data_IF_011633749894
#
_entry.id   IF_011633749894
#
_cell.length_a   1.000
_cell.length_b   1.000
_cell.length_c   1.000
_cell.angle_alpha   90.00
_cell.angle_beta   90.00
_cell.angle_gamma   90.00
#
_symmetry.space_group_name_H-M   'P 1'
#
loop_
_entity.id
_entity.type
_entity.pdbx_description
1 polymer ?
#
# COMPACT_ATOMS: atom_id res chain seq x y z
N UNK A 1 -42.24 -52.04 -3.47
CA UNK A 1 -40.84 -52.94 -3.22
C UNK A 1 -40.24 -51.62 -3.03
N UNK A 2 -39.74 -50.94 -1.92
CA UNK A 2 -38.70 -52.24 -1.09
C UNK A 2 -39.03 -51.40 0.39
N UNK A 3 -39.75 -52.23 1.14
CA UNK A 3 -39.60 -53.16 2.33
C UNK A 3 -38.47 -52.38 3.40
N UNK A 4 -38.76 -51.04 4.20
CA UNK A 4 -37.63 -51.01 5.59
C UNK A 4 -38.71 -51.89 6.49
N UNK A 5 -37.16 -52.72 7.17
CA UNK A 5 -37.28 -53.62 7.75
C UNK A 5 -38.16 -53.33 9.35
N UNK A 6 -38.99 -53.28 9.61
CA UNK A 6 -39.77 -53.29 11.06
C UNK A 6 -38.80 -53.32 11.82
N UNK A 7 -38.26 -52.30 12.78
CA UNK A 7 -38.07 -52.34 14.24
C UNK A 7 -38.22 -53.42 14.93
N UNK A 8 -37.40 -54.03 15.77
CA UNK A 8 -37.98 -54.78 16.66
C UNK A 8 -38.65 -54.62 17.94
N UNK A 9 -39.88 -55.16 18.13
CA UNK A 9 -40.38 -54.62 19.72
C UNK A 9 -39.57 -54.76 21.15
N UNK A 10 -39.20 -53.80 21.91
CA UNK A 10 -38.47 -53.93 22.90
C UNK A 10 -38.57 -55.59 23.83
N UNK A 11 -38.28 -56.15 23.86
CA UNK A 11 -38.71 -57.38 24.95
C UNK A 11 -38.08 -57.05 26.13
N UNK A 12 -39.13 -57.13 27.44
CA UNK A 12 -39.12 -56.55 28.80
C UNK A 12 -38.45 -57.83 29.43
N UNK A 13 -36.71 -57.65 29.60
CA UNK A 13 -35.82 -58.19 30.54
C UNK A 13 -35.19 -57.00 31.70
N UNK A 14 -35.29 -57.04 32.95
CA UNK A 14 -34.69 -57.15 33.90
C UNK A 14 -34.30 -55.67 34.36
N UNK A 15 -35.77 -55.03 35.21
CA UNK A 15 -35.57 -54.08 35.97
C UNK A 15 -34.39 -54.78 37.32
N UNK A 16 -33.08 -54.12 37.51
CA UNK A 16 -32.76 -53.60 39.11
C UNK A 16 -31.13 -52.66 38.60
N UNK A 17 -31.85 -51.74 38.37
CA UNK A 17 -30.29 -50.47 38.62
C UNK A 17 -30.71 -49.29 38.65
N UNK A 18 -32.08 -49.08 38.07
CA UNK A 18 -32.29 -47.65 36.73
C UNK A 18 -32.75 -46.66 37.97
N UNK A 19 -32.86 -46.69 39.02
CA UNK A 19 -33.49 -45.53 39.46
C UNK A 19 -32.21 -44.57 40.52
N UNK A 20 -31.48 -44.91 40.91
CA UNK A 20 -30.69 -44.23 41.86
C UNK A 20 -29.42 -43.67 40.73
N UNK A 21 -28.87 -44.49 39.59
CA UNK A 21 -28.15 -43.87 38.92
C UNK A 21 -28.53 -42.42 37.82
N UNK A 22 -30.19 -42.54 37.74
CA UNK A 22 -31.01 -41.59 37.11
C UNK A 22 -30.92 -40.61 37.96
N UNK A 23 -30.97 -40.49 38.82
CA UNK A 23 -31.01 -39.80 40.07
C UNK A 23 -30.30 -38.99 40.37
N UNK A 24 -28.89 -39.65 40.49
CA UNK A 24 -27.79 -39.18 40.87
C UNK A 24 -27.22 -38.45 39.40
N UNK A 25 -27.34 -39.09 38.13
CA UNK A 25 -26.92 -38.47 36.87
C UNK A 25 -27.96 -36.96 36.38
N UNK A 26 -29.10 -36.81 37.42
CA UNK A 26 -30.16 -35.80 37.34
C UNK A 26 -29.40 -34.48 38.19
N UNK A 27 -28.72 -34.82 39.16
CA UNK A 27 -28.52 -33.85 40.37
C UNK A 27 -26.73 -33.36 39.56
N UNK A 28 -25.80 -34.35 39.02
CA UNK A 28 -24.45 -34.19 38.55
C UNK A 28 -25.11 -33.25 36.93
N UNK A 29 -26.01 -33.82 36.40
CA UNK A 29 -26.63 -32.77 35.19
C UNK A 29 -26.98 -31.02 35.95
N UNK A 30 -27.94 -31.17 36.95
CA UNK A 30 -28.32 -29.79 37.02
C UNK A 30 -27.15 -28.81 37.73
N UNK A 31 -26.18 -29.78 38.48
CA UNK A 31 -24.88 -28.97 39.04
C UNK A 31 -24.16 -28.11 38.29
N UNK A 32 -23.78 -29.18 36.48
CA UNK A 32 -23.22 -28.66 35.58
C UNK A 32 -23.63 -27.46 34.96
N UNK A 33 -25.20 -27.60 34.72
CA UNK A 33 -25.52 -27.10 33.71
C UNK A 33 -25.29 -25.41 34.73
N UNK A 34 -25.35 -25.48 35.77
CA UNK A 34 -25.49 -24.34 36.35
C UNK A 34 -24.15 -23.61 36.59
N UNK A 35 -22.98 -24.77 36.74
CA UNK A 35 -21.56 -24.05 36.31
C UNK A 35 -21.53 -23.36 34.77
N UNK A 36 -22.05 -24.30 34.05
CA UNK A 36 -22.03 -23.58 32.60
C UNK A 36 -22.81 -22.03 32.37
N UNK A 37 -23.68 -22.07 33.47
CA UNK A 37 -24.87 -20.77 32.90
C UNK A 37 -24.00 -19.46 33.75
N UNK A 38 -22.87 -20.39 34.92
CA UNK A 38 -22.46 -18.93 35.90
C UNK A 38 -21.39 -18.46 34.97
N UNK A 39 -20.58 -19.48 34.32
CA UNK A 39 -19.19 -18.26 33.50
C UNK A 39 -19.51 -18.18 32.30
N UNK A 40 -21.25 -18.77 31.52
CA UNK A 40 -21.05 -17.69 30.60
C UNK A 40 -22.02 -16.40 30.73
N UNK A 41 -22.94 -16.06 31.74
CA UNK A 41 -22.88 -14.98 32.41
C UNK A 41 -22.14 -13.91 33.07
N UNK A 42 -20.65 -14.55 33.50
CA UNK A 42 -19.76 -13.96 33.91
C UNK A 42 -18.91 -13.13 32.63
N UNK A 43 -19.35 -14.19 31.62
CA UNK A 43 -18.64 -14.15 30.22
C UNK A 43 -19.07 -12.90 29.33
N UNK A 44 -20.23 -12.43 30.23
CA UNK A 44 -21.47 -11.78 29.69
C UNK A 44 -21.79 -12.03 28.05
N UNK A 45 -21.83 -13.84 28.27
CA UNK A 45 -22.34 -14.07 26.71
C UNK A 45 -24.31 -14.09 26.48
N UNK A 46 -24.62 -14.31 27.89
CA UNK A 46 -26.20 -14.39 28.36
C UNK A 46 -26.51 -13.31 29.57
N UNK A 47 -27.62 -13.23 29.50
CA UNK A 47 -28.00 -12.54 30.65
C UNK A 47 -28.92 -13.33 31.00
N UNK A 48 -29.44 -13.36 32.54
CA UNK A 48 -30.39 -14.11 33.35
C UNK A 48 -31.15 -12.91 34.08
N UNK A 49 -32.91 -13.09 33.47
CA UNK A 49 -33.35 -12.51 34.52
C UNK A 49 -34.58 -13.59 35.19
N UNK A 50 -34.63 -13.69 36.13
CA UNK A 50 -35.48 -14.89 37.02
C UNK A 50 -35.15 -16.09 36.38
N UNK A 51 -36.74 -16.16 35.51
CA UNK A 51 -36.69 -17.69 34.82
C UNK A 51 -35.86 -17.54 33.28
N UNK A 52 -35.73 -16.16 32.76
CA UNK A 52 -35.68 -15.77 31.08
C UNK A 52 -34.27 -15.94 31.03
N UNK A 53 -33.92 -16.41 30.29
CA UNK A 53 -32.00 -16.73 29.77
C UNK A 53 -31.86 -15.54 28.27
N UNK A 54 -31.30 -14.82 28.52
CA UNK A 54 -31.65 -13.99 27.06
C UNK A 54 -30.14 -14.31 26.67
N UNK A 55 -29.70 -14.70 25.05
CA UNK A 55 -28.62 -14.60 24.53
C UNK A 55 -27.69 -13.15 23.93
N UNK A 56 -26.83 -13.06 24.57
CA UNK A 56 -26.32 -11.50 24.47
C UNK A 56 -24.88 -11.76 23.52
N UNK A 57 -24.37 -12.39 23.06
CA UNK A 57 -23.31 -12.43 22.15
C UNK A 57 -22.01 -13.04 22.40
N UNK A 58 -20.96 -13.64 22.30
CA UNK A 58 -19.59 -13.57 22.34
C UNK A 58 -18.95 -12.38 22.46
N UNK A 59 -17.88 -12.69 23.78
CA UNK A 59 -17.02 -11.20 24.71
C UNK A 59 -16.13 -10.91 23.16
N UNK A 60 -15.54 -11.30 22.12
CA UNK A 60 -15.16 -11.46 21.36
C UNK A 60 -16.51 -10.78 20.12
N UNK A 61 -16.45 -10.30 20.44
CA UNK A 61 -17.67 -9.16 19.62
C UNK A 61 -17.30 -8.75 18.04
N UNK A 62 -18.06 -9.29 17.12
CA UNK A 62 -17.56 -9.47 15.75
C UNK A 62 -17.41 -8.11 15.25
N UNK A 63 -18.10 -6.88 15.86
CA UNK A 63 -17.31 -6.02 16.53
C UNK A 63 -15.90 -5.38 16.52
N UNK A 64 -15.62 -5.42 17.50
CA UNK A 64 -13.83 -5.54 18.09
C UNK A 64 -13.04 -6.02 16.60
N UNK A 65 -13.60 -6.89 16.20
CA UNK A 65 -12.96 -8.01 15.10
C UNK A 65 -12.88 -6.62 13.98
N UNK A 66 -13.87 -6.67 13.83
CA UNK A 66 -14.55 -5.51 12.52
C UNK A 66 -13.84 -3.84 12.79
N UNK A 67 -14.04 -3.37 13.64
CA UNK A 67 -12.88 -2.06 14.29
C UNK A 67 -11.53 -2.86 13.94
N UNK A 68 -10.65 -4.07 14.11
CA UNK A 68 -9.46 -4.10 14.04
C UNK A 68 -9.69 -4.54 12.38
N UNK A 69 -10.07 -4.93 11.84
CA UNK A 69 -10.06 -5.32 10.32
C UNK A 69 -10.14 -4.31 9.30
N UNK A 70 -10.46 -2.63 9.91
CA UNK A 70 -10.81 -1.69 9.04
C UNK A 70 -9.30 -1.07 9.53
N UNK A 71 -8.99 -0.89 10.71
CA UNK A 71 -7.88 -0.12 11.30
C UNK A 71 -6.24 -1.40 10.34
N UNK A 72 -6.55 -2.29 10.36
CA UNK A 72 -5.67 -3.21 9.08
C UNK A 72 -5.93 -2.57 7.87
N UNK A 73 -7.02 -2.56 7.35
CA UNK A 73 -7.17 -2.41 6.26
C UNK A 73 -6.84 -0.48 6.03
N UNK A 74 -7.01 0.31 6.50
CA UNK A 74 -6.77 1.18 6.51
C UNK A 74 -5.35 1.71 6.41
N UNK A 75 -4.51 0.28 7.72
CA UNK A 75 -2.69 1.02 7.51
C UNK A 75 -2.31 0.72 6.31
N UNK A 76 -3.39 -0.67 5.10
CA UNK A 76 -2.78 -1.33 4.21
C UNK A 76 -2.50 -0.52 3.09
N UNK A 77 -3.85 0.35 2.74
CA UNK A 77 -4.36 1.31 2.18
C UNK A 77 -3.23 2.35 1.69
N UNK A 78 -2.59 2.69 3.01
CA UNK A 78 -1.45 3.63 3.01
C UNK A 78 -0.32 3.67 2.88
N UNK A 79 0.18 1.72 2.99
CA UNK A 79 1.14 1.13 2.49
C UNK A 79 1.33 1.11 0.84
N UNK A 80 0.16 0.50 1.05
CA UNK A 80 -0.46 0.48 -0.98
C UNK A 80 -0.16 1.59 -1.54
N UNK A 81 -0.77 2.83 -1.39
CA UNK A 81 -0.67 4.58 -2.03
C UNK A 81 1.15 4.56 -1.76
N UNK A 82 1.88 4.72 -0.53
CA UNK A 82 3.00 5.19 -0.74
C UNK A 82 4.01 3.77 -2.23
N UNK A 83 3.85 2.53 -1.85
CA UNK A 83 4.11 2.13 -2.55
C UNK A 83 4.12 2.05 -4.52
N UNK A 84 2.66 2.44 -4.35
CA UNK A 84 2.29 3.41 -5.83
C UNK A 84 2.86 4.80 -6.20
N UNK A 85 3.06 5.58 -5.33
CA UNK A 85 3.94 6.40 -5.50
C UNK A 85 5.29 6.01 -5.80
N UNK A 86 6.11 5.25 -4.98
CA UNK A 86 7.66 4.79 -5.48
C UNK A 86 7.92 4.20 -6.52
N UNK A 87 6.95 3.04 -6.81
CA UNK A 87 6.79 2.51 -8.38
C UNK A 87 6.68 4.00 -9.26
N UNK A 88 5.92 4.69 -9.04
CA UNK A 88 5.92 6.06 -10.63
C UNK A 88 6.68 6.80 -10.14
N UNK A 89 7.90 6.80 -9.14
CA UNK A 89 8.98 7.41 -9.30
C UNK A 89 10.17 6.82 -10.01
N UNK A 90 9.55 5.21 -9.56
CA UNK A 90 11.07 4.41 -10.28
C UNK A 90 11.00 4.60 -12.06
N UNK A 91 9.01 4.32 -12.50
CA UNK A 91 9.21 4.38 -13.41
C UNK A 91 9.43 5.69 -14.13
N UNK A 92 9.17 6.96 -13.48
CA UNK A 92 9.80 8.73 -14.42
C UNK A 92 11.29 8.39 -14.34
N UNK A 93 12.38 7.79 -13.38
CA UNK A 93 13.56 8.07 -13.81
C UNK A 93 13.96 6.78 -14.79
N UNK A 94 13.53 5.23 -14.89
CA UNK A 94 13.71 4.92 -16.12
C UNK A 94 13.02 5.40 -17.56
N UNK A 95 12.07 6.29 -17.78
CA UNK A 95 11.90 7.04 -18.69
C UNK A 95 12.65 7.62 -18.96
N UNK A 96 12.83 8.69 -17.91
CA UNK A 96 14.12 9.79 -18.18
C UNK A 96 15.26 9.26 -18.49
N UNK A 97 15.77 7.99 -17.68
CA UNK A 97 17.19 7.38 -18.61
C UNK A 97 17.54 7.15 -19.73
N UNK A 98 15.95 6.12 -20.03
CA UNK A 98 16.02 5.75 -21.76
C UNK A 98 15.79 6.70 -22.69
N UNK A 99 15.35 7.90 -22.53
CA UNK A 99 14.69 9.00 -23.24
C UNK A 99 16.32 9.97 -23.65
N UNK A 100 17.15 10.04 -22.48
CA UNK A 100 18.51 10.84 -22.25
C UNK A 100 19.17 9.27 -23.18
N UNK A 101 19.09 8.53 -23.19
CA UNK A 101 20.36 7.83 -23.97
C UNK A 101 20.00 7.96 -25.13
N UNK A 102 18.51 7.53 -25.72
CA UNK A 102 17.95 7.83 -27.22
C UNK A 102 18.33 9.36 -27.62
N UNK A 103 18.42 10.03 -26.57
CA UNK A 103 18.47 11.57 -27.27
C UNK A 103 20.10 11.94 -27.78
N UNK A 104 20.57 10.96 -26.37
CA UNK A 104 22.33 11.01 -26.90
C UNK A 104 22.50 10.64 -28.25
N UNK A 105 22.23 9.49 -28.27
CA UNK A 105 22.36 8.39 -29.10
C UNK A 105 22.15 8.93 -30.75
N UNK A 106 20.87 9.79 -30.85
CA UNK A 106 20.73 10.62 -32.27
C UNK A 106 21.69 11.68 -32.62
N UNK A 107 21.99 12.54 -31.50
CA UNK A 107 22.74 13.28 -31.21
C UNK A 107 24.41 12.77 -31.79
N UNK A 108 24.80 11.69 -31.34
CA UNK A 108 26.27 11.21 -31.97
C UNK A 108 26.11 10.46 -32.92
N UNK A 109 24.79 9.99 -33.84
CA UNK A 109 24.72 9.65 -35.24
C UNK A 109 24.95 11.21 -36.04
N UNK A 110 24.33 11.95 -35.43
CA UNK A 110 24.29 13.40 -36.43
C UNK A 110 25.84 14.24 -36.08
N UNK A 111 25.99 13.94 -34.69
CA UNK A 111 27.38 14.91 -35.01
C UNK A 111 28.89 13.86 -34.20
N UNK A 112 29.91 14.31 -34.36
CA UNK A 112 30.97 13.78 -33.43
C UNK A 112 30.58 13.81 -32.10
N UNK A 113 31.13 13.11 -31.28
CA UNK A 113 30.98 12.60 -30.05
C UNK A 113 31.31 13.55 -29.07
N UNK A 114 30.77 14.08 -28.15
CA UNK A 114 31.34 15.39 -27.60
C UNK A 114 32.31 15.55 -26.42
N UNK A 115 32.91 16.06 -26.68
CA UNK A 115 34.53 16.08 -25.91
C UNK A 115 34.22 15.84 -24.53
N UNK A 116 35.05 14.80 -23.40
CA UNK A 116 35.16 14.36 -22.42
C UNK A 116 34.40 15.62 -21.39
N UNK A 117 35.01 17.13 -21.49
CA UNK A 117 35.52 18.17 -20.54
C UNK A 117 33.98 18.90 -21.10
N UNK A 118 33.00 18.27 -22.17
CA UNK A 118 31.95 19.05 -22.38
C UNK A 118 30.75 17.73 -21.52
N UNK A 119 31.29 16.94 -21.07
CA UNK A 119 29.91 16.00 -20.58
C UNK A 119 30.04 15.86 -19.20
N UNK A 120 29.06 15.66 -18.49
CA UNK A 120 28.92 14.88 -17.03
C UNK A 120 28.29 13.85 -17.12
N UNK A 121 28.96 12.54 -16.98
CA UNK A 121 28.40 11.14 -16.59
C UNK A 121 27.21 10.96 -15.82
N UNK A 122 26.53 10.17 -15.53
CA UNK A 122 25.36 9.97 -13.94
C UNK A 122 26.37 8.85 -13.42
N UNK A 123 26.48 9.00 -12.09
CA UNK A 123 25.69 9.54 -10.86
C UNK A 123 26.08 10.69 -10.84
N UNK A 124 25.10 12.38 -10.50
CA UNK A 124 26.21 13.34 -10.27
C UNK A 124 24.97 14.03 -9.65
N UNK A 125 25.29 14.89 -8.87
CA UNK A 125 24.60 15.99 -8.05
C UNK A 125 25.17 17.37 -8.41
N UNK A 126 23.68 18.61 -8.09
CA UNK A 126 24.13 19.84 -8.82
C UNK A 126 23.61 20.11 -7.68
N UNK A 127 24.75 21.33 -7.18
CA UNK A 127 24.63 22.48 -6.22
C UNK A 127 24.58 23.75 -7.15
N UNK A 128 23.34 24.26 -7.01
CA UNK A 128 22.86 25.68 -7.71
C UNK A 128 22.98 26.60 -6.42
N UNK A 129 23.10 27.49 -6.84
CA UNK A 129 23.42 28.86 -6.05
C UNK A 129 23.28 30.32 -6.64
N UNK A 130 23.07 31.70 -6.22
CA UNK A 130 23.22 32.73 -7.18
C UNK A 130 24.78 33.27 -7.77
N UNK A 131 24.58 33.29 -8.64
CA UNK A 131 25.70 34.04 -9.27
C UNK A 131 26.79 34.95 -8.48
N UNK A 132 25.96 35.83 -7.97
CA UNK A 132 26.55 36.62 -6.82
C UNK A 132 27.15 35.83 -4.85
N UNK A 133 26.92 34.81 -5.02
CA UNK A 133 27.05 34.22 -3.59
C UNK A 133 28.62 33.41 -3.94
N UNK A 134 29.27 34.38 -2.71
CA UNK A 134 31.06 33.73 -2.80
C UNK A 134 31.06 32.59 -2.26
N UNK A 135 31.72 31.52 -2.62
CA UNK A 135 31.77 30.03 -2.18
C UNK A 135 33.22 29.37 -2.17
N UNK A 136 33.47 29.66 -0.71
CA UNK A 136 34.84 29.07 -0.52
C UNK A 136 35.00 27.40 -0.36
N UNK A 137 35.95 26.32 -1.15
CA UNK A 137 35.82 25.18 -1.17
C UNK A 137 36.93 24.74 0.01
N UNK A 138 37.21 24.06 0.63
CA UNK A 138 38.02 23.32 1.18
C UNK A 138 38.42 21.71 0.83
N UNK A 139 39.17 21.34 0.20
CA UNK A 139 39.08 19.90 -0.08
C UNK A 139 40.33 19.22 0.15
N UNK A 140 40.56 18.37 0.95
CA UNK A 140 41.47 17.45 1.61
C UNK A 140 42.07 16.78 0.91
N UNK A 141 43.49 16.50 0.85
CA UNK A 141 44.54 16.05 0.04
C UNK A 141 44.31 14.96 -0.68
N UNK A 142 43.01 14.26 -0.47
CA UNK A 142 42.82 12.12 -0.49
C UNK A 142 41.32 13.09 -1.32
N UNK A 143 40.91 14.01 -1.30
CA UNK A 143 39.47 14.09 -2.34
C UNK A 143 38.48 13.38 -1.91
N UNK A 144 38.77 12.81 -0.11
CA UNK A 144 37.24 11.61 0.51
C UNK A 144 36.85 13.05 0.88
N UNK A 145 36.79 14.22 1.30
CA UNK A 145 36.01 14.97 2.18
C UNK A 145 36.51 16.69 1.02
N UNK A 146 35.14 16.98 1.33
CA UNK A 146 34.84 18.61 0.32
C UNK A 146 33.82 19.29 1.32
N UNK A 147 34.69 20.66 1.97
CA UNK A 147 33.44 21.60 2.69
C UNK A 147 33.07 23.26 1.69
N UNK A 148 32.21 22.99 1.69
CA UNK A 148 31.54 24.42 0.83
C UNK A 148 31.11 25.59 1.81
N UNK A 149 31.87 26.03 1.63
CA UNK A 149 31.25 27.63 2.46
C UNK A 149 30.52 28.67 1.68
N UNK A 150 29.10 28.83 1.88
CA UNK A 150 28.05 29.68 0.70
C UNK A 150 27.70 30.81 1.68
N UNK A 151 28.02 31.87 1.72
CA UNK A 151 27.84 33.19 1.89
C UNK A 151 26.01 33.72 2.08
N UNK A 152 25.80 32.83 0.63
CA UNK A 152 23.63 32.74 0.74
C UNK A 152 23.63 31.29 0.52
N UNK A 153 22.09 31.45 0.36
CA UNK A 153 21.36 29.99 0.20
C UNK A 153 21.54 29.22 -1.41
N UNK A 154 21.61 27.93 -1.06
CA UNK A 154 21.76 27.05 -2.19
C UNK A 154 20.66 26.36 -2.32
N UNK A 155 21.13 25.14 -3.45
CA UNK A 155 19.77 24.32 -3.70
C UNK A 155 20.73 22.91 -3.91
N UNK A 156 20.58 22.00 -3.76
CA UNK A 156 21.06 20.59 -4.30
C UNK A 156 20.15 19.66 -4.90
N UNK A 157 20.40 19.61 -6.33
CA UNK A 157 19.26 18.39 -6.99
C UNK A 157 20.04 17.17 -7.43
N UNK A 158 19.30 15.81 -7.28
CA UNK A 158 19.75 14.77 -8.03
C UNK A 158 20.14 14.91 -9.82
N UNK A 159 20.49 13.58 -10.19
CA UNK A 159 20.44 13.29 -11.45
C UNK A 159 19.06 13.74 -12.24
N UNK A 160 17.95 12.86 -11.25
CA UNK A 160 16.76 12.59 -11.58
C UNK A 160 16.01 14.00 -12.15
N UNK A 161 16.10 14.68 -10.68
CA UNK A 161 15.57 15.88 -10.86
C UNK A 161 15.64 16.64 -11.74
N UNK A 162 17.58 16.77 -12.32
CA UNK A 162 17.95 17.26 -13.24
C UNK A 162 17.10 16.87 -14.91
N UNK A 163 17.28 15.71 -15.07
CA UNK A 163 16.41 15.36 -15.89
C UNK A 163 15.10 15.43 -16.35
N UNK A 164 14.44 15.34 -15.23
CA UNK A 164 12.98 15.71 -15.10
C UNK A 164 12.70 17.02 -15.24
N UNK A 165 13.49 17.77 -15.03
CA UNK A 165 13.64 19.29 -15.25
C UNK A 165 14.20 20.14 -17.21
N UNK A 166 14.68 18.91 -17.44
CA UNK A 166 15.29 18.80 -18.70
C UNK A 166 14.35 18.42 -20.19
N UNK A 167 12.87 17.73 -19.17
CA UNK A 167 12.04 17.21 -20.28
C UNK A 167 12.02 16.14 -20.49
N UNK A 168 13.01 15.14 -19.77
CA UNK A 168 13.07 13.77 -20.27
C UNK A 168 12.23 12.81 -19.63
N UNK A 169 11.48 13.50 -18.65
CA UNK A 169 10.34 12.62 -18.32
C UNK A 169 8.89 12.48 -19.13
N UNK A 170 8.77 13.60 -20.27
CA UNK A 170 7.68 14.15 -20.79
C UNK A 170 6.45 14.48 -20.31
N UNK A 171 6.81 15.24 -18.84
CA UNK A 171 5.75 16.15 -18.44
C UNK A 171 5.05 15.04 -17.35
N UNK A 172 5.49 13.85 -17.68
CA UNK A 172 4.77 12.88 -16.71
C UNK A 172 4.86 13.16 -14.98
N UNK A 173 5.65 13.54 -14.63
CA UNK A 173 5.65 14.47 -13.71
C UNK A 173 5.08 15.56 -12.91
N UNK A 174 4.82 16.42 -14.11
CA UNK A 174 3.73 17.82 -13.79
C UNK A 174 1.85 17.86 -14.30
N UNK A 175 1.96 16.27 -14.51
CA UNK A 175 0.81 16.18 -15.83
C UNK A 175 0.29 17.08 -17.07
N UNK A 176 1.63 17.34 -17.67
CA UNK A 176 1.65 18.30 -18.69
C UNK A 176 2.05 17.23 -20.01
N UNK A 177 1.63 15.88 -19.61
CA UNK A 177 2.08 14.76 -20.85
C UNK A 177 1.45 14.59 -21.70
N UNK A 178 1.65 14.91 -22.89
CA UNK A 178 0.88 14.31 -24.38
C UNK A 178 0.23 13.27 -24.24
N UNK A 179 -0.69 12.75 -25.47
CA UNK A 179 -0.87 11.79 -25.62
C UNK A 179 -0.11 10.39 -26.34
N UNK A 180 0.64 11.34 -27.52
CA UNK A 180 2.07 11.00 -28.03
C UNK A 180 3.16 10.65 -27.19
N UNK A 181 3.61 11.48 -26.52
CA UNK A 181 4.58 11.44 -25.31
C UNK A 181 4.11 10.17 -25.00
N UNK A 182 2.95 9.79 -24.22
CA UNK A 182 2.05 8.87 -23.55
C UNK A 182 2.62 7.37 -23.94
N UNK A 183 2.33 7.24 -25.45
CA UNK A 183 2.93 6.17 -25.91
C UNK A 183 4.36 5.95 -25.95
N UNK A 184 5.02 7.10 -26.25
CA UNK A 184 6.34 6.78 -25.98
C UNK A 184 6.98 6.41 -24.90
N UNK A 185 6.31 6.85 -23.80
CA UNK A 185 6.57 6.61 -22.09
C UNK A 185 6.64 5.55 -22.27
N UNK A 186 5.00 4.86 -22.61
CA UNK A 186 4.74 3.42 -22.57
C UNK A 186 5.78 2.57 -23.01
N UNK A 187 6.40 2.38 -24.36
CA UNK A 187 6.84 1.85 -24.59
C UNK A 187 8.52 2.00 -24.29
N UNK A 188 9.05 3.04 -23.53
CA UNK A 188 10.15 2.74 -22.69
C UNK A 188 10.01 1.93 -21.47
N UNK A 189 8.98 1.14 -20.32
CA UNK A 189 8.49 0.90 -19.63
C UNK A 189 8.54 -0.69 -19.96
N UNK A 190 8.44 -1.59 -19.02
CA UNK A 190 8.63 -3.33 -19.44
C UNK A 190 6.50 -3.32 -19.62
N UNK A 191 6.41 -4.24 -20.26
CA UNK A 191 4.65 -4.18 -20.79
C UNK A 191 3.83 -4.53 -19.44
N UNK A 192 4.13 -5.23 -18.84
CA UNK A 192 3.54 -5.53 -17.15
C UNK A 192 3.11 -4.05 -16.67
N UNK A 193 4.48 -2.74 -16.68
CA UNK A 193 4.05 -1.67 -15.94
C UNK A 193 3.32 -0.74 -16.97
N UNK A 194 3.14 -0.93 -18.36
CA UNK A 194 2.50 0.20 -19.21
C UNK A 194 1.39 0.68 -18.47
N UNK A 195 0.40 -0.29 -17.51
CA UNK A 195 -1.09 0.04 -17.11
C UNK A 195 -0.68 1.16 -15.85
N UNK A 196 0.65 0.80 -15.08
CA UNK A 196 1.15 2.38 -14.35
C UNK A 196 0.90 3.18 -14.80
N UNK A 197 1.94 3.63 -16.07
CA UNK A 197 2.08 4.97 -16.15
C UNK A 197 1.06 5.50 -16.86
N UNK A 198 -0.06 4.73 -17.66
CA UNK A 198 -1.38 5.45 -18.66
C UNK A 198 -2.41 5.51 -17.28
N UNK A 199 -2.21 4.64 -16.04
CA UNK A 199 -3.40 5.13 -14.65
C UNK A 199 -2.26 6.28 -14.32
N UNK A 200 -1.79 6.36 -13.88
CA UNK A 200 -0.93 7.95 -13.28
C UNK A 200 -1.77 8.87 -14.17
N UNK A 201 -1.18 8.80 -15.16
CA UNK A 201 -1.81 10.08 -16.25
C UNK A 201 -3.29 10.39 -16.13
N UNK A 202 -3.42 9.22 -16.44
CA UNK A 202 -5.33 9.48 -16.39
C UNK A 202 -5.80 10.00 -15.16
N UNK A 203 -4.97 9.36 -14.12
CA UNK A 203 -5.28 10.21 -12.30
C UNK A 203 -5.12 12.02 -12.29
N UNK A 204 -4.13 11.94 -13.03
CA UNK A 204 -3.44 13.28 -13.16
C UNK A 204 -4.43 14.16 -13.77
N UNK A 205 -4.68 13.83 -15.26
CA UNK A 205 -5.46 14.58 -16.13
C UNK A 205 -6.94 14.81 -15.34
N UNK A 206 -7.74 13.52 -14.84
CA UNK A 206 -9.05 14.04 -14.36
C UNK A 206 -8.76 15.08 -12.92
N UNK A 207 -7.59 15.08 -12.31
CA UNK A 207 -7.40 15.94 -11.29
C UNK A 207 -7.23 17.06 -11.59
N UNK A 208 -6.34 17.19 -12.81
CA UNK A 208 -6.49 18.90 -13.33
C UNK A 208 -7.84 19.37 -13.48
N UNK A 209 -8.47 18.25 -14.54
CA UNK A 209 -9.75 18.67 -15.22
C UNK A 209 -10.96 19.23 -13.89
N UNK A 210 -10.73 18.25 -12.85
CA UNK A 210 -11.74 18.65 -11.68
C UNK A 210 -10.93 19.76 -11.13
N UNK A 211 -9.82 20.46 -10.68
CA UNK A 211 -9.59 21.39 -9.99
C UNK A 211 -9.67 22.34 -10.79
N UNK A 212 -9.92 22.52 -12.61
CA UNK A 212 -10.10 23.67 -13.77
C UNK A 212 -11.58 24.10 -13.31
N UNK A 213 -12.41 22.74 -13.31
CA UNK A 213 -13.83 23.11 -12.94
C UNK A 213 -14.10 23.81 -11.33
N UNK A 214 -13.45 23.71 -10.77
CA UNK A 214 -14.09 23.48 -9.18
C UNK A 214 -13.18 25.67 -9.26
N UNK A 215 -12.40 25.91 -10.33
CA UNK A 215 -11.57 27.25 -10.64
C UNK A 215 -12.29 27.83 -11.33
N UNK A 216 -13.28 27.48 -12.29
CA UNK A 216 -14.79 28.44 -13.14
C UNK A 216 -15.37 28.43 -12.53
N UNK A 217 -15.81 28.24 -11.08
CA UNK A 217 -17.11 27.99 -10.40
C UNK A 217 -16.42 28.91 -9.39
N UNK A 218 -15.38 29.38 -9.09
CA UNK A 218 -15.66 30.92 -8.53
C UNK A 218 -15.25 31.96 -8.48
#
# INVERSE_FOLDING_TARGET
MSLWPSLPQPEAAGLRGGTADQAYDQKNIRRRVYDALNVLMAMNIISKEKKEIRWLGLPTNSAQECQRLEQEKQRRLEVIAAKRQQLYDVLLQQIAYKNLVERNKVVERNRQTPAPASTIPLPFIIINTNKQTVIDCSISNDKSEYLFHFDDTFEIHDDIEVLKRMGLAMGLDKGTCSPEDLERARRMVPRSLEVYVRREWLSMMLLCRLVCHLSVTF
#
